data_IF_590431734203
#
_entry.id   IF_590431734203
#
_cell.length_a   1.000
_cell.length_b   1.000
_cell.length_c   1.000
_cell.angle_alpha   90.00
_cell.angle_beta   90.00
_cell.angle_gamma   90.00
#
_symmetry.space_group_name_H-M   'P 1'
#
loop_
_entity.id
_entity.type
_entity.pdbx_description
1 polymer ?
#
# COMPACT_ATOMS: atom_id res chain seq x y z
N UNK A 1 23.64 6.35 -19.29
CA UNK A 1 22.20 6.01 -19.47
C UNK A 1 21.92 5.10 -17.51
N UNK A 2 20.42 5.76 -17.02
CA UNK A 2 20.05 5.43 -15.77
C UNK A 2 18.04 4.76 -16.20
N UNK A 3 18.21 3.81 -15.51
CA UNK A 3 16.12 3.27 -15.27
C UNK A 3 15.75 3.42 -14.56
N UNK A 4 14.63 3.51 -14.36
CA UNK A 4 14.02 3.39 -13.27
C UNK A 4 12.55 2.10 -13.67
N UNK A 5 12.25 1.58 -12.64
CA UNK A 5 11.21 0.38 -12.82
C UNK A 5 10.71 0.34 -11.29
N UNK A 6 9.33 0.08 -11.81
CA UNK A 6 8.61 -0.82 -10.51
C UNK A 6 9.31 -2.14 -9.84
N UNK A 7 8.82 -1.63 -8.46
CA UNK A 7 9.31 -3.36 -7.84
C UNK A 7 7.87 -4.42 -8.05
N UNK A 8 8.63 -5.58 -8.45
CA UNK A 8 7.72 -6.26 -9.06
C UNK A 8 6.87 -7.42 -8.02
N UNK A 9 5.45 -7.68 -7.67
CA UNK A 9 4.93 -8.34 -6.72
C UNK A 9 5.33 -9.84 -6.85
N UNK A 10 5.03 -10.75 -5.74
CA UNK A 10 5.96 -11.98 -5.91
C UNK A 10 5.58 -12.94 -6.31
N UNK A 11 3.88 -12.77 -6.69
CA UNK A 11 2.91 -13.52 -7.40
C UNK A 11 3.82 -13.59 -9.05
N UNK A 12 4.13 -12.70 -9.75
CA UNK A 12 4.54 -13.15 -11.33
C UNK A 12 6.29 -13.80 -10.96
N UNK A 13 6.74 -13.44 -10.13
CA UNK A 13 8.03 -13.60 -10.04
C UNK A 13 8.15 -15.31 -9.72
N UNK A 14 6.99 -15.89 -8.55
CA UNK A 14 7.07 -17.01 -8.68
C UNK A 14 6.23 -18.27 -9.94
N UNK A 15 6.11 -17.15 -10.85
CA UNK A 15 5.23 -18.15 -11.83
C UNK A 15 3.79 -18.35 -11.22
N UNK A 16 3.01 -17.38 -10.57
CA UNK A 16 1.57 -17.91 -9.65
C UNK A 16 0.88 -16.82 -10.55
N UNK A 17 0.97 -16.06 -11.37
CA UNK A 17 0.42 -15.27 -12.03
C UNK A 17 1.34 -15.05 -13.41
N UNK A 18 -0.07 -15.10 -14.60
CA UNK A 18 0.81 -14.76 -15.81
C UNK A 18 2.05 -15.68 -16.21
N UNK A 19 1.99 -15.43 -17.55
CA UNK A 19 3.50 -16.35 -17.83
C UNK A 19 5.18 -15.98 -17.69
N UNK A 20 5.31 -14.67 -17.92
CA UNK A 20 6.79 -14.45 -17.03
C UNK A 20 7.52 -14.08 -16.22
N UNK A 21 8.07 -15.04 -15.48
CA UNK A 21 9.20 -14.81 -14.06
C UNK A 21 10.33 -13.90 -14.12
N UNK A 22 9.93 -13.50 -15.87
CA UNK A 22 11.27 -11.82 -15.48
C UNK A 22 12.81 -12.81 -16.09
N UNK A 23 12.35 -13.93 -16.62
CA UNK A 23 13.74 -14.87 -17.08
C UNK A 23 14.44 -14.14 -18.42
N UNK A 24 14.54 -13.17 -18.84
CA UNK A 24 15.40 -12.55 -20.13
C UNK A 24 17.09 -12.77 -19.70
N UNK A 25 18.04 -11.66 -21.07
CA UNK A 25 18.82 -11.93 -20.61
C UNK A 25 19.21 -10.56 -19.50
N UNK A 26 18.19 -9.73 -19.75
CA UNK A 26 18.61 -8.30 -19.46
C UNK A 26 17.98 -8.61 -17.97
N UNK A 27 19.06 -8.66 -16.79
CA UNK A 27 18.43 -8.78 -15.58
C UNK A 27 19.24 -7.66 -14.76
N UNK A 28 18.14 -7.37 -13.38
CA UNK A 28 18.61 -6.45 -12.45
C UNK A 28 20.15 -6.95 -11.28
N UNK A 29 20.58 -6.67 -10.81
CA UNK A 29 21.62 -7.46 -9.69
C UNK A 29 21.07 -6.05 -8.39
N UNK A 30 21.03 -6.64 -7.29
CA UNK A 30 21.14 -8.03 -6.83
C UNK A 30 19.75 -8.18 -7.48
N UNK A 31 20.01 -9.49 -8.00
CA UNK A 31 18.74 -10.43 -8.70
C UNK A 31 17.57 -11.15 -7.22
N UNK A 32 17.87 -11.58 -6.39
CA UNK A 32 17.24 -11.88 -5.26
C UNK A 32 16.39 -10.74 -4.56
N UNK A 33 17.10 -9.79 -4.43
CA UNK A 33 16.69 -8.43 -4.13
C UNK A 33 15.05 -8.27 -4.54
N UNK A 34 15.63 -7.75 -5.99
CA UNK A 34 14.94 -7.14 -6.88
C UNK A 34 13.49 -8.33 -7.49
N UNK A 35 13.77 -9.53 -7.53
CA UNK A 35 12.85 -10.56 -7.92
C UNK A 35 11.67 -11.18 -6.48
N UNK A 36 12.70 -10.82 -5.53
CA UNK A 36 11.76 -11.16 -4.18
C UNK A 36 11.23 -10.08 -3.65
N UNK A 37 11.35 -8.75 -3.71
CA UNK A 37 10.57 -8.10 -2.99
C UNK A 37 11.27 -7.28 -1.86
N UNK A 38 12.73 -8.02 -1.89
CA UNK A 38 13.31 -7.77 -1.48
C UNK A 38 13.98 -6.13 -0.66
N UNK A 39 13.40 -5.32 -1.96
CA UNK A 39 13.45 -3.93 -2.04
C UNK A 39 12.72 -2.86 -0.53
N UNK A 40 11.63 -3.78 0.09
CA UNK A 40 11.21 -3.43 1.62
C UNK A 40 9.87 -3.11 0.47
N UNK A 41 9.19 -2.32 -0.38
CA UNK A 41 8.22 -1.47 -0.68
C UNK A 41 7.12 -2.17 -0.38
N UNK A 42 6.70 -3.63 -0.64
CA UNK A 42 5.95 -4.75 -0.93
C UNK A 42 5.35 -4.63 0.63
N UNK A 43 6.24 -5.07 1.37
CA UNK A 43 6.26 -5.15 2.90
C UNK A 43 5.60 -3.75 3.94
N UNK A 44 6.47 -3.01 3.54
CA UNK A 44 6.05 -1.64 4.10
C UNK A 44 4.42 -1.48 3.50
N UNK A 45 4.21 -1.34 2.42
CA UNK A 45 2.99 -1.13 1.45
C UNK A 45 1.97 -2.32 2.41
N UNK A 46 2.42 -3.19 2.76
CA UNK A 46 1.31 -4.23 3.26
C UNK A 46 1.27 -3.60 4.83
N UNK A 47 2.22 -3.62 5.30
CA UNK A 47 2.20 -3.37 7.00
C UNK A 47 1.27 -2.30 7.23
N UNK A 48 1.74 -0.73 6.56
CA UNK A 48 1.46 0.34 6.57
C UNK A 48 -0.66 0.27 6.16
N UNK A 49 -0.54 -0.38 4.99
CA UNK A 49 -2.16 -0.28 4.69
C UNK A 49 -3.02 -1.02 5.62
N UNK A 50 -2.44 -2.33 6.11
CA UNK A 50 -3.14 -3.22 7.29
C UNK A 50 -2.95 -2.90 8.76
N UNK A 51 -2.29 -2.08 8.65
CA UNK A 51 -2.57 -1.29 10.45
C UNK A 51 -3.61 0.08 10.55
N UNK A 52 -3.94 0.54 8.98
CA UNK A 52 -5.12 1.81 8.67
C UNK A 52 -6.42 0.23 8.73
N UNK A 53 -6.65 -0.89 8.37
CA UNK A 53 -7.48 -1.77 8.72
C UNK A 53 -7.63 -2.26 9.96
N UNK A 54 -6.58 -2.26 10.91
CA UNK A 54 -6.73 -2.68 12.15
C UNK A 54 -7.25 -1.58 12.66
N UNK A 55 -6.84 -0.81 12.76
CA UNK A 55 -7.39 1.22 13.29
C UNK A 55 -8.69 0.82 12.55
N UNK A 56 -9.63 0.77 11.84
CA UNK A 56 -10.80 0.28 11.66
C UNK A 56 -11.78 -0.21 11.99
N UNK A 57 -11.69 -1.42 12.39
CA UNK A 57 -12.02 -2.35 12.86
C UNK A 57 -11.75 -2.40 14.60
N UNK A 58 -10.90 -1.77 15.09
CA UNK A 58 -11.06 -1.25 16.39
C UNK A 58 -11.57 -0.36 16.84
N UNK A 59 -11.61 0.61 15.81
CA UNK A 59 -12.79 1.79 15.78
C UNK A 59 -13.68 1.47 16.00
N UNK A 60 -14.79 0.58 14.91
CA UNK A 60 -15.58 0.42 15.04
C UNK A 60 -16.12 -0.93 16.15
N UNK A 61 -15.59 -1.51 16.78
CA UNK A 61 -15.54 -2.03 17.84
C UNK A 61 -16.02 -1.68 19.03
N UNK A 62 -14.73 -0.46 19.26
CA UNK A 62 -14.33 0.61 20.22
C UNK A 62 -16.24 1.05 20.20
N UNK A 63 -16.26 1.75 19.20
CA UNK A 63 -18.13 2.29 18.95
C UNK A 63 -18.97 1.69 19.36
N UNK A 64 -19.07 0.36 18.54
CA UNK A 64 -20.25 -0.60 19.55
C UNK A 64 -20.47 -0.77 20.92
N UNK A 65 -19.21 -1.13 21.64
CA UNK A 65 -18.91 -1.66 22.36
C UNK A 65 -19.47 -0.42 23.84
N UNK A 66 -19.04 0.54 23.23
CA UNK A 66 -19.16 1.48 24.29
C UNK A 66 -20.10 3.01 24.05
N UNK A 67 -20.30 4.25 25.01
CA UNK A 67 -20.94 4.64 25.09
C UNK A 67 -19.76 6.09 24.55
N UNK A 68 -20.82 7.51 24.18
CA UNK A 68 -20.18 8.75 23.70
C UNK A 68 -18.94 9.27 25.18
N UNK A 69 -19.17 9.29 26.18
CA UNK A 69 -18.53 9.53 27.54
C UNK A 69 -17.34 8.55 27.29
N UNK A 70 -17.55 7.87 27.35
CA UNK A 70 -16.49 6.04 27.24
C UNK A 70 -15.13 6.78 26.07
N UNK A 71 -15.84 6.95 24.63
CA UNK A 71 -14.79 7.37 23.61
C UNK A 71 -14.29 9.19 24.29
N UNK A 72 -15.36 9.90 24.94
CA UNK A 72 -14.59 11.10 25.34
C UNK A 72 -13.43 11.18 26.08
N UNK A 73 -13.48 10.59 26.68
CA UNK A 73 -12.52 9.98 28.03
C UNK A 73 -11.29 9.31 27.47
N UNK A 74 -11.38 8.75 26.44
CA UNK A 74 -10.33 8.10 25.36
C UNK A 74 -9.72 9.34 24.50
N UNK A 75 -10.02 10.22 24.70
CA UNK A 75 -9.67 11.66 23.56
C UNK A 75 -10.14 11.13 22.03
N UNK A 76 -11.73 10.10 21.77
CA UNK A 76 -12.01 9.80 20.76
C UNK A 76 -13.41 10.36 20.27
N UNK A 77 -13.63 10.98 19.31
CA UNK A 77 -14.61 11.72 18.75
C UNK A 77 -15.45 10.54 17.78
N UNK A 78 -16.68 9.77 18.19
CA UNK A 78 -17.35 8.84 17.57
C UNK A 78 -17.49 9.36 15.96
N UNK A 79 -16.96 8.16 15.07
CA UNK A 79 -17.28 8.26 13.55
C UNK A 79 -18.35 7.77 12.94
N UNK A 80 -19.07 6.90 13.81
CA UNK A 80 -20.04 6.56 13.72
C UNK A 80 -20.19 5.60 11.93
N UNK A 81 -19.31 5.07 11.83
CA UNK A 81 -18.77 4.11 10.45
C UNK A 81 -19.77 3.13 9.95
N UNK A 82 -20.68 3.24 9.22
CA UNK A 82 -21.89 2.28 8.55
C UNK A 82 -20.51 0.82 7.70
N UNK A 83 -20.81 -0.08 8.41
CA UNK A 83 -20.35 -1.53 8.15
C UNK A 83 -20.72 -2.04 6.86
N UNK A 84 -21.45 -1.82 6.07
CA UNK A 84 -21.67 -2.09 5.05
C UNK A 84 -21.13 -0.65 3.87
N UNK A 85 -20.53 0.14 4.75
CA UNK A 85 -19.88 0.93 3.41
C UNK A 85 -18.19 1.27 3.91
N UNK A 86 -17.64 -0.03 3.97
CA UNK A 86 -15.89 -0.02 4.11
C UNK A 86 -15.42 -0.04 2.80
N UNK A 87 -14.89 0.83 2.39
CA UNK A 87 -14.12 0.81 1.12
C UNK A 87 -12.85 0.52 0.98
N UNK A 88 -12.19 0.38 2.18
CA UNK A 88 -10.80 -0.17 1.77
C UNK A 88 -11.37 -1.84 2.70
N UNK A 89 -10.05 -3.12 1.75
CA UNK A 89 -10.07 -4.07 2.19
C UNK A 89 -8.57 -4.36 3.17
N UNK A 90 -8.30 -5.32 3.18
CA UNK A 90 -7.08 -5.91 3.53
C UNK A 90 -6.01 -6.47 2.26
N UNK A 91 -4.66 -6.25 2.87
CA UNK A 91 -3.91 -6.59 1.52
C UNK A 91 -2.88 -7.63 1.54
N UNK A 92 -2.25 -8.34 1.08
CA UNK A 92 -1.20 -9.41 0.73
C UNK A 92 -1.03 -9.29 -0.53
N UNK A 93 0.42 -9.64 -0.59
CA UNK A 93 1.61 -9.96 -2.24
C UNK A 93 0.86 -11.21 -2.22
N UNK A 94 1.11 -12.30 -2.02
CA UNK A 94 0.28 -14.05 -2.27
C UNK A 94 -1.04 -13.63 -2.04
N UNK A 95 -1.84 -13.46 -2.78
CA UNK A 95 -3.54 -13.44 -2.37
C UNK A 95 -4.41 -15.01 -3.12
N UNK A 96 -4.97 -15.36 -2.64
CA UNK A 96 -5.81 -16.86 -3.40
C UNK A 96 -6.89 -15.78 -3.81
N UNK A 97 -8.01 -16.33 -4.83
CA UNK A 97 -9.04 -15.72 -5.22
C UNK A 97 -10.30 -16.34 -4.07
N UNK A 98 -10.32 -17.19 -3.37
CA UNK A 98 -10.84 -17.81 -2.41
C UNK A 98 -11.28 -16.59 -1.12
N UNK A 99 -10.04 -15.76 -1.25
CA UNK A 99 -9.62 -15.04 -0.04
C UNK A 99 -10.21 -13.42 -0.42
N UNK A 100 -10.98 -13.22 -1.99
CA UNK A 100 -11.39 -11.62 -2.18
C UNK A 100 -12.58 -11.08 -1.36
N UNK A 101 -13.24 -12.28 -1.29
CA UNK A 101 -14.55 -11.86 -0.59
C UNK A 101 -14.56 -13.38 0.62
N UNK A 102 -14.61 -12.13 1.85
CA UNK A 102 -14.59 -13.28 3.41
C UNK A 102 -15.78 -12.80 4.24
N UNK A 103 -15.95 -12.97 4.98
CA UNK A 103 -16.76 -12.55 6.18
C UNK A 103 -15.32 -12.68 7.56
N UNK A 104 -15.72 -11.79 8.35
CA UNK A 104 -15.05 -11.19 9.58
C UNK A 104 -15.78 -10.99 10.80
N UNK A 105 -15.25 -10.97 11.76
CA UNK A 105 -16.28 -10.24 12.85
C UNK A 105 -17.10 -11.20 13.77
N UNK A 106 -16.70 -13.23 13.21
CA UNK A 106 -17.67 -14.51 13.40
C UNK A 106 -16.80 -14.45 14.97
N UNK A 107 -18.31 -14.46 16.15
CA UNK A 107 -17.45 -14.79 17.16
C UNK A 107 -17.99 -13.71 18.25
N UNK A 108 -17.06 -13.88 19.37
CA UNK A 108 -18.14 -12.77 20.86
C UNK A 108 -18.11 -11.40 20.48
N UNK A 109 -18.31 -10.59 22.02
CA UNK A 109 -18.09 -9.09 21.95
C UNK A 109 -16.78 -8.39 21.57
N UNK A 110 -15.68 -9.31 21.39
CA UNK A 110 -14.57 -8.48 21.15
C UNK A 110 -13.52 -9.07 20.10
N UNK A 111 -14.71 -9.98 19.07
CA UNK A 111 -14.57 -10.21 17.60
C UNK A 111 -14.94 -9.61 16.86
N UNK A 112 -14.90 -8.29 17.22
CA UNK A 112 -15.91 -7.32 15.88
C UNK A 112 -17.11 -7.52 15.55
N UNK A 113 -17.53 -6.72 14.12
CA UNK A 113 -18.80 -6.91 13.13
C UNK A 113 -18.63 -7.81 12.57
N UNK A 114 -19.78 -8.73 12.26
CA UNK A 114 -19.63 -9.91 11.67
C UNK A 114 -20.31 -9.03 10.12
N UNK A 115 -19.19 -9.02 9.23
CA UNK A 115 -19.54 -8.17 8.12
C UNK A 115 -18.85 -8.68 6.82
N UNK A 116 -18.73 -8.28 5.87
CA UNK A 116 -18.35 -8.88 4.66
C UNK A 116 -16.91 -8.02 4.70
N UNK A 117 -15.35 -8.89 4.29
CA UNK A 117 -14.19 -8.02 3.82
C UNK A 117 -13.65 -8.62 2.70
N UNK A 118 -12.96 -8.48 2.38
CA UNK A 118 -11.73 -8.55 1.43
C UNK A 118 -10.23 -8.45 1.19
N UNK A 119 -9.59 -9.60 0.62
CA UNK A 119 -8.06 -9.19 0.53
C UNK A 119 -7.95 -9.28 -1.02
N UNK A 120 -7.06 -7.83 -1.20
CA UNK A 120 -6.56 -7.65 -2.45
C UNK A 120 -5.13 -7.84 -2.27
N UNK A 121 -3.96 -7.54 -3.57
CA UNK A 121 -2.75 -7.44 -3.58
C UNK A 121 -2.44 -6.42 -3.37
N UNK A 122 -1.03 -6.39 -2.77
CA UNK A 122 -0.54 -5.63 -2.22
C UNK A 122 -0.25 -4.28 -2.73
N UNK A 123 0.22 -4.82 -4.49
CA UNK A 123 0.33 -3.97 -5.68
C UNK A 123 -0.60 -2.95 -5.86
N UNK A 124 -1.93 -3.32 -5.89
CA UNK A 124 -3.49 -2.27 -5.67
C UNK A 124 -3.45 -2.04 -4.69
N UNK A 125 -2.59 -1.84 -3.80
CA UNK A 125 -2.82 -0.67 -2.50
C UNK A 125 -3.30 0.67 -3.12
N UNK A 126 -3.95 1.79 -2.90
CA UNK A 126 -4.06 3.47 -2.73
C UNK A 126 -2.57 3.49 -2.57
N UNK A 127 -2.28 3.15 -1.32
CA UNK A 127 -1.09 3.29 -0.37
C UNK A 127 0.39 3.64 -1.73
N UNK A 128 0.54 2.19 -2.22
CA UNK A 128 1.08 1.88 -3.38
C UNK A 128 1.41 2.93 -4.56
N UNK A 129 0.06 3.34 -5.07
CA UNK A 129 0.10 4.64 -6.15
C UNK A 129 0.17 5.82 -5.37
N UNK A 130 0.08 6.05 -4.52
CA UNK A 130 0.28 7.01 -3.55
C UNK A 130 1.88 7.69 -2.91
N UNK A 131 2.44 6.35 -2.79
CA UNK A 131 4.06 6.63 -2.82
C UNK A 131 4.52 6.36 -4.30
N UNK A 132 3.77 6.33 -5.72
CA UNK A 132 4.25 6.45 -6.87
C UNK A 132 4.26 7.91 -7.13
N UNK A 133 3.50 8.71 -6.40
CA UNK A 133 3.38 10.30 -6.77
C UNK A 133 3.96 10.88 -5.85
N UNK A 134 4.13 10.56 -4.52
CA UNK A 134 4.34 11.39 -3.24
C UNK A 134 6.27 11.98 -4.31
N UNK A 135 6.18 13.05 -3.48
CA UNK A 135 7.41 14.21 -3.51
C UNK A 135 8.29 14.11 -2.89
N UNK A 136 7.88 13.68 -1.31
CA UNK A 136 8.38 13.67 -0.15
C UNK A 136 7.71 13.10 1.07
N UNK A 137 8.31 12.83 2.39
CA UNK A 137 7.43 12.12 3.40
C UNK A 137 6.65 12.94 4.00
N UNK A 138 6.62 14.03 4.03
CA UNK A 138 5.41 15.18 4.43
C UNK A 138 4.76 14.88 3.00
N UNK A 139 4.57 15.61 1.97
CA UNK A 139 3.67 15.04 1.22
C UNK A 139 2.72 13.39 0.92
N UNK A 140 3.70 12.69 0.96
CA UNK A 140 3.48 11.58 1.87
C UNK A 140 2.36 10.92 2.52
N UNK A 141 3.06 11.95 3.58
CA UNK A 141 1.82 12.15 5.23
C UNK A 141 0.61 12.91 4.89
N UNK A 142 0.42 13.88 4.21
CA UNK A 142 -1.04 14.58 3.77
C UNK A 142 -1.55 13.42 2.50
N UNK A 143 -1.23 12.30 2.07
CA UNK A 143 -1.79 12.06 1.08
C UNK A 143 -2.23 10.55 1.79
N UNK A 144 -1.78 10.04 2.37
CA UNK A 144 -2.20 8.99 3.56
C UNK A 144 -3.34 9.81 4.15
N UNK A 145 -3.00 11.07 4.92
CA UNK A 145 -4.15 11.27 6.01
C UNK A 145 -5.09 11.50 4.90
N UNK A 146 -5.44 11.88 3.80
CA UNK A 146 -6.70 11.94 2.65
C UNK A 146 -7.38 10.41 2.09
N UNK A 147 -6.95 9.05 2.27
CA UNK A 147 -7.36 8.07 2.05
C UNK A 147 -8.92 7.50 2.80
N UNK A 148 -9.76 7.47 1.66
CA UNK A 148 -10.66 7.51 2.23
C UNK A 148 -11.24 5.86 2.91
N UNK A 149 -11.69 5.24 4.23
CA UNK A 149 -11.15 4.02 4.39
C UNK A 149 -12.77 3.75 4.37
N UNK A 150 -13.86 4.41 4.84
CA UNK A 150 -15.12 3.58 5.06
C UNK A 150 -15.91 5.09 4.68
N UNK A 151 -17.24 5.02 4.76
CA UNK A 151 -18.28 6.15 5.60
C UNK A 151 -18.75 5.83 6.68
N UNK A 152 -19.32 7.18 6.76
CA UNK A 152 -20.09 7.33 8.31
C UNK A 152 -21.98 6.81 7.61
N UNK A 153 -22.29 6.21 8.72
CA UNK A 153 -23.84 6.14 8.68
C UNK A 153 -24.40 7.66 7.89
N UNK A 154 -24.32 8.58 8.30
CA UNK A 154 -24.75 9.88 7.73
C UNK A 154 -24.28 9.94 6.25
N UNK A 155 -23.45 9.07 5.53
CA UNK A 155 -22.79 9.59 4.28
C UNK A 155 -21.39 10.34 3.99
N UNK A 156 -21.13 10.91 5.67
CA UNK A 156 -19.38 11.47 5.44
C UNK A 156 -18.44 10.34 4.80
N UNK A 157 -17.72 11.08 4.48
CA UNK A 157 -15.98 10.04 4.08
C UNK A 157 -15.68 10.10 5.68
N UNK A 158 -15.09 9.32 6.05
CA UNK A 158 -13.75 8.59 7.22
C UNK A 158 -12.79 8.29 6.48
N UNK A 159 -11.53 9.69 7.10
CA UNK A 159 -9.94 9.12 6.69
C UNK A 159 -9.18 8.19 7.37
N UNK A 160 -8.14 8.17 6.44
CA UNK A 160 -7.08 7.50 7.76
C UNK A 160 -6.46 8.86 8.96
N UNK A 161 -7.03 9.86 8.57
CA UNK A 161 -6.51 11.20 9.32
C UNK A 161 -7.51 11.07 10.42
N UNK A 162 -8.95 10.99 10.30
CA UNK A 162 -10.31 10.12 11.14
C UNK A 162 -9.77 9.37 12.03
N UNK A 163 -9.18 8.57 11.15
CA UNK A 163 -8.78 7.34 12.46
C UNK A 163 -7.86 7.32 13.38
N UNK A 164 -6.79 8.45 12.96
CA UNK A 164 -5.74 9.02 14.07
C UNK A 164 -4.72 7.76 13.32
N UNK A 165 -4.49 7.14 12.24
CA UNK A 165 -3.48 6.23 11.84
C UNK A 165 -2.62 6.56 10.54
N UNK A 166 -2.73 7.87 9.96
CA UNK A 166 -1.69 8.33 9.24
C UNK A 166 -0.38 8.39 9.55
N UNK A 167 -0.04 9.28 10.49
CA UNK A 167 1.20 8.99 11.21
C UNK A 167 2.06 7.92 11.31
N UNK A 168 1.04 6.55 11.95
CA UNK A 168 1.81 5.37 12.19
C UNK A 168 2.32 4.69 10.85
N UNK A 169 1.32 4.99 9.74
CA UNK A 169 1.24 4.12 8.73
C UNK A 169 2.52 4.79 7.63
N UNK A 170 2.63 6.81 7.86
CA UNK A 170 3.89 7.15 7.30
C UNK A 170 5.11 6.59 8.18
N UNK A 171 5.19 6.19 9.25
CA UNK A 171 6.35 5.58 10.18
C UNK A 171 6.92 3.98 9.36
N UNK A 172 5.54 3.24 9.21
CA UNK A 172 6.10 2.51 8.51
C UNK A 172 6.80 2.47 6.72
N UNK A 173 6.59 3.62 6.95
CA UNK A 173 6.70 4.01 5.16
C UNK A 173 7.98 4.87 4.90
N UNK A 174 8.92 5.20 7.03
CA UNK A 174 9.90 6.19 6.37
C UNK A 174 10.95 5.71 5.84
N UNK A 175 11.55 4.80 5.62
CA UNK A 175 12.50 4.15 4.69
C UNK A 175 12.32 3.77 3.38
N UNK A 176 10.63 3.49 2.99
CA UNK A 176 10.50 3.04 1.61
C UNK A 176 10.00 4.06 0.66
N UNK A 177 10.38 5.36 1.37
CA UNK A 177 10.18 6.63 0.76
C UNK A 177 11.31 6.52 -0.26
N UNK A 178 12.54 6.27 -0.19
CA UNK A 178 13.74 6.42 -1.10
C UNK A 178 13.50 5.42 -1.99
N UNK A 179 14.13 5.33 -2.90
CA UNK A 179 14.47 4.11 -4.54
C UNK A 179 15.45 3.60 -3.70
N UNK A 180 14.82 2.18 -4.22
CA UNK A 180 16.56 1.44 -4.16
C UNK A 180 17.55 1.14 -5.30
N UNK A 181 18.50 1.08 -5.35
CA UNK A 181 19.47 1.60 -6.53
C UNK A 181 20.26 0.00 -6.64
N UNK A 182 19.68 -0.54 -8.07
CA UNK A 182 19.83 -1.71 -8.37
C UNK A 182 21.24 -1.60 -9.81
N UNK A 183 21.52 -2.46 -10.26
CA UNK A 183 21.94 -2.50 -11.44
C UNK A 183 21.68 -3.18 -12.59
N UNK A 184 21.69 -2.90 -14.02
CA UNK A 184 22.12 -4.42 -14.81
C UNK A 184 23.36 -4.80 -15.16
N UNK A 185 23.44 -6.34 -15.91
CA UNK A 185 24.29 -7.17 -15.98
C UNK A 185 26.04 -6.49 -16.49
N UNK A 186 24.86 -5.07 -17.21
CA UNK A 186 26.07 -4.09 -18.05
C UNK A 186 26.95 -3.37 -17.09
N UNK A 187 26.23 -3.35 -15.68
CA UNK A 187 26.61 -1.87 -14.51
C UNK A 187 25.84 -0.40 -14.77
N UNK A 188 24.66 -0.98 -15.35
CA UNK A 188 24.44 0.52 -15.96
C UNK A 188 23.17 0.93 -14.16
N UNK A 189 23.14 1.60 -13.57
CA UNK A 189 21.85 1.83 -12.18
C UNK A 189 20.55 2.13 -12.73
N UNK A 190 19.97 1.28 -12.00
CA UNK A 190 18.32 1.66 -12.07
C UNK A 190 17.49 1.80 -10.66
N UNK A 191 16.69 2.57 -10.86
CA UNK A 191 16.19 2.74 -9.23
C UNK A 191 15.30 1.80 -9.26
N UNK A 192 14.81 0.86 -8.21
CA UNK A 192 13.68 0.44 -8.06
C UNK A 192 12.75 0.87 -7.21
N UNK A 193 11.39 1.70 -7.46
CA UNK A 193 10.87 2.13 -6.14
C UNK A 193 9.34 1.83 -6.61
N UNK A 194 8.44 2.18 -5.61
CA UNK A 194 6.73 1.57 -5.99
C UNK A 194 6.80 0.10 -6.59
N UNK A 195 5.15 0.04 -6.91
CA UNK A 195 5.20 -1.22 -7.72
C UNK A 195 3.11 -1.12 -8.13
N UNK A 196 3.00 0.32 -8.10
CA UNK A 196 1.58 0.09 -8.52
C UNK A 196 0.97 -0.57 -9.53
N UNK A 197 0.23 -1.09 -9.98
CA UNK A 197 -0.53 -1.91 -11.19
C UNK A 197 -1.01 -0.58 -12.18
N UNK A 198 -0.54 -0.42 -13.28
CA UNK A 198 -1.21 0.32 -14.09
C UNK A 198 -2.57 0.87 -14.51
N UNK A 199 -3.47 -0.90 -14.33
CA UNK A 199 -4.80 -0.86 -14.58
C UNK A 199 -6.07 0.11 -13.48
N UNK A 200 -4.98 0.05 -12.13
CA UNK A 200 -5.60 0.05 -11.40
C UNK A 200 -5.18 2.38 -10.73
N UNK A 201 -3.99 2.41 -10.99
CA UNK A 201 -3.49 3.59 -11.04
C UNK A 201 -2.54 4.08 -11.96
N UNK A 202 -1.55 4.24 -11.02
CA UNK A 202 -0.55 4.91 -12.60
C UNK A 202 0.88 3.30 -12.48
N UNK A 203 1.31 3.30 -14.12
CA UNK A 203 1.60 1.68 -14.21
C UNK A 203 3.30 2.32 -14.68
N UNK A 204 3.91 3.15 -13.58
CA UNK A 204 5.06 3.46 -13.67
C UNK A 204 6.31 3.46 -12.20
N UNK A 205 7.19 3.57 -11.87
CA UNK A 205 8.25 4.25 -11.04
C UNK A 205 7.43 5.17 -10.39
N UNK A 206 8.60 5.83 -9.07
CA UNK A 206 7.71 7.38 -8.76
C UNK A 206 8.55 8.15 -9.05
N UNK A 207 7.86 9.11 -8.57
CA UNK A 207 8.47 10.75 -9.11
C UNK A 207 9.61 11.05 -8.74
N UNK A 208 9.89 10.47 -7.26
CA UNK A 208 10.98 10.38 -6.53
C UNK A 208 12.32 9.66 -7.43
N UNK A 209 12.12 8.75 -7.74
CA UNK A 209 13.18 8.05 -8.66
C UNK A 209 13.13 8.93 -9.92
N UNK A 210 12.07 9.06 -10.79
CA UNK A 210 12.37 10.28 -12.02
C UNK A 210 13.10 11.50 -11.47
N UNK A 211 12.81 11.99 -10.72
CA UNK A 211 13.60 12.83 -10.32
C UNK A 211 14.93 12.91 -10.11
N UNK A 212 15.56 11.92 -9.15
CA UNK A 212 16.41 11.69 -8.66
C UNK A 212 17.04 11.42 -10.28
N UNK A 213 16.96 10.01 -10.82
CA UNK A 213 17.85 9.69 -12.09
C UNK A 213 17.81 10.89 -13.27
N UNK A 214 16.58 11.79 -13.14
CA UNK A 214 17.22 13.17 -13.99
C UNK A 214 18.53 14.14 -13.55
N UNK A 215 18.58 13.98 -12.30
CA UNK A 215 20.25 14.47 -11.50
C UNK A 215 21.24 13.91 -11.81
N UNK A 216 21.07 12.12 -11.58
CA UNK A 216 22.26 11.65 -11.36
C UNK A 216 22.83 11.15 -13.17
N UNK A 217 21.95 11.41 -14.12
CA UNK A 217 22.02 10.64 -15.56
C UNK A 217 21.93 11.73 -16.52
N UNK A 218 22.56 11.20 -17.92
CA UNK A 218 22.20 12.30 -18.64
C UNK A 218 20.97 11.69 -19.58
N UNK A 219 20.43 10.44 -19.39
CA UNK A 219 19.50 9.52 -20.58
C UNK A 219 19.03 8.76 -18.59
N UNK A 220 17.58 9.11 -18.92
CA UNK A 220 16.43 8.87 -17.77
C UNK A 220 15.63 7.54 -18.85
N UNK A 221 15.63 6.42 -18.61
CA UNK A 221 14.80 5.36 -19.15
C UNK A 221 13.80 4.88 -18.26
N UNK A 222 12.19 5.25 -17.89
CA UNK A 222 10.91 4.72 -17.32
C UNK A 222 10.75 4.14 -17.81
N UNK A 223 10.16 2.44 -17.06
CA UNK A 223 8.82 2.33 -17.30
C UNK A 223 8.04 2.33 -17.28
N UNK A 224 6.54 1.99 -18.50
CA UNK A 224 5.21 2.82 -18.14
C UNK A 224 4.29 1.06 -18.93
N UNK A 225 3.87 0.98 -17.94
CA UNK A 225 2.92 0.32 -18.10
C UNK A 225 1.03 0.84 -18.36
N UNK A 226 -0.12 0.06 -18.90
CA UNK A 226 -0.90 0.12 -19.22
C UNK A 226 -2.02 -0.47 -18.96
#
# INVERSE_FOLDING_TARGET
VGGALRQPSGGPTMNVKGTAAGGGNALLMPMTEFSLGLTGDINDIMNAHNLAMVALNARMQHERNNNDEWLAKKGLKRLDIDPKRIEMGWVMDFCAQGLRNIIIGIGGRLDGFMMESKFGIAVGSELMAILAVARDLKDLRERIGKIVVAYSKSGDPVTCEDLEVAGAMTAWMRNTINPTMCYTVEHQPVLVHAGPFANIAIGQSSVIADRLALKLFDYHVTESGF
#
